data_IF_531186330558
#
_entry.id   IF_531186330558
#
_cell.length_a   1.000
_cell.length_b   1.000
_cell.length_c   1.000
_cell.angle_alpha   90.00
_cell.angle_beta   90.00
_cell.angle_gamma   90.00
#
_symmetry.space_group_name_H-M   'P 1'
#
loop_
_entity.id
_entity.type
_entity.pdbx_description
1 polymer ?
#
# COMPACT_ATOMS: atom_id res chain seq x y z
N UNK A 1 -0.17 8.04 -3.99
CA UNK A 1 1.12 7.26 -4.89
C UNK A 1 0.88 5.77 -4.92
N UNK A 2 -0.70 5.13 -4.87
CA UNK A 2 -0.98 4.00 -5.00
C UNK A 2 -2.17 4.42 -6.55
N UNK A 3 -2.21 3.25 -7.19
CA UNK A 3 -3.51 2.93 -7.85
C UNK A 3 -4.23 2.20 -6.97
N UNK A 4 -5.44 2.23 -7.01
CA UNK A 4 -6.51 1.56 -5.87
C UNK A 4 -7.67 0.87 -7.15
N UNK A 5 -8.28 -0.35 -7.23
CA UNK A 5 -8.82 -1.21 -7.41
C UNK A 5 -9.55 -1.69 -6.49
N UNK A 6 -10.97 -1.63 -6.07
CA UNK A 6 -11.78 -2.13 -5.54
C UNK A 6 -12.84 -3.34 -6.64
N UNK A 7 -12.63 -4.37 -5.91
CA UNK A 7 -13.61 -5.40 -6.21
C UNK A 7 -14.28 -5.76 -5.36
N UNK A 8 -15.47 -5.99 -5.74
CA UNK A 8 -16.93 -6.53 -4.78
C UNK A 8 -17.42 -7.65 -5.93
N UNK A 9 -17.44 -9.23 -5.61
CA UNK A 9 -18.57 -10.04 -6.17
C UNK A 9 -19.25 -10.21 -4.87
N UNK A 10 -20.95 -10.42 -5.84
CA UNK A 10 -21.72 -10.64 -4.69
C UNK A 10 -22.34 -11.93 -5.16
N UNK A 11 -22.13 -12.93 -3.56
CA UNK A 11 -22.25 -14.09 -3.80
C UNK A 11 -23.86 -14.58 -3.76
N UNK A 12 -24.68 -13.23 -2.60
CA UNK A 12 -26.05 -13.60 -2.90
C UNK A 12 -26.78 -12.21 -2.96
N UNK A 13 -27.88 -12.15 -3.46
CA UNK A 13 -28.82 -10.66 -3.49
C UNK A 13 -30.48 -10.77 -3.25
N UNK A 14 -30.69 -9.87 -2.79
CA UNK A 14 -32.30 -10.00 -2.82
C UNK A 14 -32.28 -8.32 -3.09
N UNK A 15 -31.37 -7.68 -4.29
CA UNK A 15 -31.58 -6.37 -4.50
C UNK A 15 -30.32 -5.38 -3.98
N UNK A 16 -30.06 -4.34 -4.74
CA UNK A 16 -29.28 -3.02 -4.73
C UNK A 16 -28.03 -3.82 -4.48
N UNK A 17 -27.71 -4.31 -4.81
CA UNK A 17 -25.94 -5.19 -5.03
C UNK A 17 -25.02 -3.71 -4.76
N UNK A 18 -25.16 -2.83 -5.71
CA UNK A 18 -24.31 -1.90 -5.95
C UNK A 18 -23.97 -1.17 -4.93
N UNK A 19 -24.96 -0.58 -4.01
CA UNK A 19 -24.96 0.15 -2.52
C UNK A 19 -24.52 -0.56 -1.81
N UNK A 20 -24.62 -2.01 -1.87
CA UNK A 20 -23.74 -2.83 -0.35
C UNK A 20 -22.16 -2.78 -1.18
N UNK A 21 -22.08 -2.66 -1.89
CA UNK A 21 -20.33 -2.55 -3.25
C UNK A 21 -19.81 -1.21 -2.57
N UNK A 22 -20.71 -0.31 -2.42
CA UNK A 22 -20.35 1.17 -1.83
C UNK A 22 -19.26 0.84 -0.35
N UNK A 23 -20.68 0.36 0.35
CA UNK A 23 -20.64 0.21 2.03
C UNK A 23 -19.48 -0.92 2.05
N UNK A 24 -19.34 -2.04 1.23
CA UNK A 24 -18.15 -2.77 1.51
C UNK A 24 -16.49 -2.19 0.85
N UNK A 25 -16.67 -1.54 0.02
CA UNK A 25 -15.77 -0.57 -0.71
C UNK A 25 -15.03 0.25 0.64
N UNK A 26 -16.41 0.88 1.39
CA UNK A 26 -15.83 1.67 2.18
C UNK A 26 -15.08 0.72 3.13
N UNK A 27 -15.43 -0.26 3.93
CA UNK A 27 -15.25 -1.25 4.63
C UNK A 27 -13.56 -1.54 4.77
N UNK A 28 -13.51 -1.79 3.78
CA UNK A 28 -12.24 -2.48 2.89
C UNK A 28 -10.95 -1.74 2.85
N UNK A 29 -11.79 -0.44 1.85
CA UNK A 29 -10.42 0.55 2.19
C UNK A 29 -9.79 1.13 3.34
N UNK A 30 -10.64 1.10 4.21
CA UNK A 30 -10.36 1.84 5.88
C UNK A 30 -9.57 0.51 6.59
N UNK A 31 -9.91 -0.62 6.17
CA UNK A 31 -9.25 -1.59 7.09
C UNK A 31 -8.41 -1.88 6.37
N UNK A 32 -7.91 -1.95 5.11
CA UNK A 32 -7.07 -1.54 4.68
C UNK A 32 -6.24 -0.81 5.11
N UNK A 33 -6.10 0.33 5.97
CA UNK A 33 -5.42 1.47 5.83
C UNK A 33 -5.17 2.82 4.73
N UNK A 34 -5.96 2.76 4.31
CA UNK A 34 -6.12 3.97 3.21
C UNK A 34 -6.70 4.89 3.68
N UNK A 35 -5.99 6.29 3.42
CA UNK A 35 -6.66 7.34 4.43
C UNK A 35 -7.82 8.03 3.24
N UNK A 36 -9.09 7.35 3.48
CA UNK A 36 -10.05 8.26 2.68
C UNK A 36 -10.52 8.93 3.49
N UNK A 37 -11.00 10.25 2.49
CA UNK A 37 -11.36 12.02 3.60
C UNK A 37 -12.64 11.03 4.18
N UNK A 38 -12.91 10.24 3.88
CA UNK A 38 -14.53 10.20 4.76
C UNK A 38 -15.02 8.72 4.30
N UNK A 39 -15.49 8.25 5.06
CA UNK A 39 -16.41 6.85 4.89
C UNK A 39 -17.82 7.32 4.40
N UNK A 40 -18.05 6.54 2.89
CA UNK A 40 -19.14 7.07 2.02
C UNK A 40 -20.41 5.47 2.52
N UNK A 41 -21.39 6.05 2.95
CA UNK A 41 -22.41 4.36 2.24
C UNK A 41 -23.12 4.97 1.60
N UNK A 42 -24.06 3.91 0.71
CA UNK A 42 -24.78 4.05 -0.10
C UNK A 42 -26.11 3.02 0.14
N UNK A 43 -27.33 3.66 -0.29
CA UNK A 43 -29.05 3.80 -0.16
C UNK A 43 -29.86 3.32 -1.60
N UNK A 44 -30.54 2.67 -1.52
CA UNK A 44 -31.58 3.04 -2.69
C UNK A 44 -32.98 3.17 -1.80
N UNK A 45 -33.81 3.93 -3.00
CA UNK A 45 -34.83 4.37 -2.47
C UNK A 45 -35.88 3.92 -3.97
N UNK A 46 -36.82 3.37 -3.72
CA UNK A 46 -37.79 3.11 -4.99
C UNK A 46 -39.45 3.67 -4.88
N UNK A 47 -39.90 3.94 -5.77
CA UNK A 47 -40.90 4.41 -5.99
C UNK A 47 -42.09 3.09 -6.60
N UNK A 48 -43.52 3.43 -5.67
CA UNK A 48 -44.39 2.98 -6.52
C UNK A 48 -45.89 4.01 -6.88
N UNK A 49 -46.02 3.54 -7.63
CA UNK A 49 -47.73 4.52 -8.28
C UNK A 49 -48.60 4.31 -8.77
N UNK A 50 -49.70 5.13 -8.27
CA UNK A 50 -51.15 4.18 -8.50
C UNK A 50 -52.18 5.27 -9.00
N UNK A 51 -52.09 6.10 -10.01
CA UNK A 51 -53.12 7.17 -10.64
C UNK A 51 -52.05 8.56 -9.64
N UNK A 52 -53.04 9.17 -9.07
CA UNK A 52 -52.23 10.47 -8.13
C UNK A 52 -51.77 9.55 -6.36
N UNK A 53 -51.68 8.29 -6.30
CA UNK A 53 -50.86 8.41 -5.15
C UNK A 53 -49.73 7.95 -5.83
N UNK A 54 -49.22 7.98 -4.90
CA UNK A 54 -47.59 7.09 -4.85
C UNK A 54 -47.08 6.92 -3.63
N UNK A 55 -46.20 5.98 -3.53
CA UNK A 55 -45.22 5.58 -1.95
C UNK A 55 -44.14 5.43 -2.44
N UNK A 56 -42.91 6.16 -2.10
CA UNK A 56 -41.65 5.65 -1.72
C UNK A 56 -41.15 4.56 -0.50
N UNK A 57 -39.97 3.97 -1.02
CA UNK A 57 -39.29 2.74 -0.40
C UNK A 57 -38.16 3.00 -0.17
N UNK A 58 -37.70 2.88 1.08
CA UNK A 58 -36.11 2.77 1.26
C UNK A 58 -35.70 1.47 1.17
N UNK A 59 -34.18 1.30 0.80
CA UNK A 59 -33.88 -0.44 0.52
C UNK A 59 -34.23 -1.33 -0.30
N UNK A 60 -34.72 -0.99 -1.40
CA UNK A 60 -35.57 -2.10 -2.30
C UNK A 60 -35.03 -3.18 -2.42
N UNK A 61 -36.29 -4.40 -2.33
CA UNK A 61 -35.70 -5.66 -2.80
C UNK A 61 -35.85 -5.66 -4.30
N UNK A 62 -35.42 -7.02 -4.74
CA UNK A 62 -35.44 -7.28 -6.13
C UNK A 62 -36.66 -7.52 -6.77
N UNK A 63 -38.27 -7.46 -6.52
CA UNK A 63 -39.10 -7.72 -6.75
C UNK A 63 -39.28 -6.03 -6.55
N UNK A 64 -39.42 -5.46 -5.76
CA UNK A 64 -39.96 -4.25 -5.71
C UNK A 64 -38.68 -3.41 -6.92
N UNK A 65 -37.40 -3.55 -7.27
CA UNK A 65 -36.97 -2.95 -7.94
C UNK A 65 -37.51 -3.73 -9.86
N UNK A 66 -38.03 -4.33 -9.65
CA UNK A 66 -38.44 -4.81 -11.17
C UNK A 66 -39.81 -4.26 -11.14
N UNK A 67 -40.61 -4.59 -10.39
CA UNK A 67 -41.97 -3.84 -10.51
C UNK A 67 -42.02 -2.41 -10.02
N UNK A 68 -41.22 -1.17 -9.69
CA UNK A 68 -41.14 -0.40 -9.30
C UNK A 68 -41.28 0.21 -10.46
N UNK A 69 -41.67 2.50 -9.93
CA UNK A 69 -41.22 3.14 -10.98
C UNK A 69 -40.33 3.91 -10.96
N UNK A 70 -39.34 3.76 -10.18
CA UNK A 70 -38.19 4.27 -9.71
C UNK A 70 -37.39 3.31 -8.95
N UNK A 71 -36.34 3.91 -9.39
CA UNK A 71 -34.81 2.95 -8.65
C UNK A 71 -33.95 4.18 -8.59
N UNK A 72 -33.79 4.87 -7.82
CA UNK A 72 -32.86 5.86 -6.95
C UNK A 72 -32.29 5.51 -6.06
N UNK A 73 -30.38 5.54 -6.33
CA UNK A 73 -29.57 4.96 -5.48
C UNK A 73 -28.79 6.19 -5.25
N UNK A 74 -28.34 6.48 -4.34
CA UNK A 74 -27.41 7.30 -3.88
C UNK A 74 -25.79 7.08 -2.57
N UNK A 75 -24.91 7.81 -3.16
CA UNK A 75 -23.88 7.28 -2.28
C UNK A 75 -23.45 9.00 -1.92
N UNK A 76 -23.04 8.78 -0.68
CA UNK A 76 -22.28 9.58 0.16
C UNK A 76 -21.91 9.80 1.66
N UNK A 77 -21.01 10.67 1.83
CA UNK A 77 -20.35 10.87 3.31
C UNK A 77 -21.76 11.82 3.84
N UNK A 78 -21.28 12.14 5.67
CA UNK A 78 -21.97 12.51 6.21
C UNK A 78 -22.21 13.92 5.97
N UNK A 79 -21.14 14.34 5.14
CA UNK A 79 -21.13 16.07 4.85
C UNK A 79 -22.53 16.01 3.58
N UNK A 80 -22.36 15.49 2.30
CA UNK A 80 -22.75 15.48 1.61
C UNK A 80 -23.28 14.28 0.71
N UNK A 81 -24.06 14.23 -0.43
CA UNK A 81 -23.45 12.89 -1.65
C UNK A 81 -22.62 13.28 -2.13
N UNK A 82 -22.15 12.42 -2.98
CA UNK A 82 -21.07 11.82 -4.18
C UNK A 82 -21.50 11.12 -5.41
N UNK A 83 -22.23 10.66 -5.21
CA UNK A 83 -22.85 10.16 -6.30
C UNK A 83 -24.49 9.66 -6.37
N UNK A 84 -25.29 9.63 -7.72
CA UNK A 84 -26.95 9.65 -7.45
C UNK A 84 -26.61 8.13 -9.08
N UNK A 85 -27.72 7.65 -9.19
CA UNK A 85 -27.85 7.23 -10.02
C UNK A 85 -29.38 6.78 -10.26
N UNK A 86 -30.38 7.20 -11.04
CA UNK A 86 -31.73 6.84 -10.99
C UNK A 86 -32.25 6.54 -12.65
N UNK A 87 -33.23 5.57 -11.98
CA UNK A 87 -33.86 4.92 -13.15
C UNK A 87 -35.02 5.24 -12.93
N UNK A 88 -35.87 5.63 -14.04
CA UNK A 88 -37.54 5.74 -13.66
C UNK A 88 -38.20 5.50 -14.91
N UNK A 89 -39.50 4.31 -14.84
CA UNK A 89 -40.22 3.58 -15.97
C UNK A 89 -41.77 4.27 -16.41
N UNK A 90 -41.42 5.84 -15.79
CA UNK A 90 -43.14 6.49 -15.95
C UNK A 90 -42.14 7.48 -16.48
N UNK A 91 -43.41 8.83 -17.28
CA UNK A 91 -42.94 10.16 -17.64
C UNK A 91 -42.57 11.45 -16.60
N UNK A 92 -41.58 11.31 -15.94
CA UNK A 92 -41.23 12.03 -15.19
C UNK A 92 -41.56 11.73 -13.17
N UNK A 93 -41.39 12.67 -12.53
CA UNK A 93 -41.35 12.69 -11.69
C UNK A 93 -41.82 14.47 -10.52
N UNK A 94 -42.81 14.67 -9.56
CA UNK A 94 -43.26 15.12 -9.02
C UNK A 94 -41.73 15.97 -7.77
N UNK A 95 -41.73 17.02 -7.73
CA UNK A 95 -40.61 17.47 -6.81
C UNK A 95 -41.27 17.20 -5.50
N UNK A 96 -42.09 16.83 -5.15
CA UNK A 96 -42.64 16.11 -3.87
C UNK A 96 -42.15 14.69 -3.51
N UNK A 97 -41.91 13.90 -4.34
CA UNK A 97 -41.58 12.48 -4.53
C UNK A 97 -40.37 12.36 -4.28
N UNK A 98 -39.45 13.16 -5.46
CA UNK A 98 -37.78 13.31 -5.15
C UNK A 98 -37.05 13.95 -3.88
N UNK A 99 -38.14 15.23 -3.62
CA UNK A 99 -37.62 15.46 -2.28
C UNK A 99 -37.94 14.29 -0.95
N UNK A 100 -38.83 13.60 -0.93
CA UNK A 100 -39.17 12.90 0.11
C UNK A 100 -38.22 11.25 -0.40
N UNK A 101 -37.67 11.18 -1.53
CA UNK A 101 -36.61 10.18 -1.93
C UNK A 101 -35.40 10.75 -1.27
N UNK A 102 -35.06 11.67 -1.18
CA UNK A 102 -33.49 12.29 -0.99
C UNK A 102 -33.55 12.23 0.64
N UNK A 103 -34.59 12.79 0.98
CA UNK A 103 -35.15 12.45 2.40
C UNK A 103 -34.94 11.29 3.07
N UNK A 104 -35.60 10.74 2.65
CA UNK A 104 -35.03 8.86 3.21
C UNK A 104 -33.99 8.51 2.46
N UNK A 105 -33.45 8.75 1.82
CA UNK A 105 -32.12 8.38 1.28
C UNK A 105 -30.93 8.90 2.32
N UNK A 106 -31.02 10.39 2.75
CA UNK A 106 -30.01 10.90 3.87
C UNK A 106 -30.47 10.39 4.94
N UNK A 107 -31.35 10.05 5.76
CA UNK A 107 -31.70 9.06 6.54
C UNK A 107 -31.08 7.96 6.75
N UNK A 108 -31.15 7.19 5.84
CA UNK A 108 -31.02 5.59 5.32
C UNK A 108 -29.49 5.50 5.49
N UNK A 109 -29.00 6.28 4.64
CA UNK A 109 -27.10 6.64 4.40
C UNK A 109 -26.65 7.09 6.05
N UNK A 110 -27.07 7.76 6.36
CA UNK A 110 -26.21 8.38 7.97
C UNK A 110 -26.76 7.37 8.82
N UNK A 111 -27.88 6.22 9.16
CA UNK A 111 -27.70 5.37 9.82
C UNK A 111 -26.91 4.31 9.73
N UNK A 112 -26.62 4.11 8.08
CA UNK A 112 -25.56 2.73 7.94
C UNK A 112 -24.08 3.18 8.43
N UNK A 113 -23.84 5.13 7.85
CA UNK A 113 -22.98 5.55 8.56
C UNK A 113 -22.25 5.17 9.79
N UNK A 114 -23.69 5.78 10.57
CA UNK A 114 -23.55 5.55 12.31
C UNK A 114 -23.79 4.60 13.23
N UNK A 115 -24.76 4.08 12.57
CA UNK A 115 -25.13 2.43 13.34
C UNK A 115 -24.82 1.33 12.69
N UNK A 116 -23.88 1.51 11.93
CA UNK A 116 -23.62 0.03 11.06
C UNK A 116 -21.71 0.02 10.68
N UNK A 117 -21.67 1.12 9.72
CA UNK A 117 -20.64 1.64 9.94
C UNK A 117 -19.22 1.66 10.84
N UNK A 118 -19.49 2.45 11.25
CA UNK A 118 -18.58 3.37 12.60
C UNK A 118 -18.75 2.33 14.04
N UNK A 119 -19.36 1.59 14.19
CA UNK A 119 -19.12 0.62 15.05
C UNK A 119 -18.24 -0.65 14.84
N UNK A 120 -18.34 -0.80 13.62
CA UNK A 120 -16.98 -1.60 13.44
C UNK A 120 -15.86 -0.56 13.30
N UNK A 121 -15.61 -0.06 12.23
CA UNK A 121 -14.04 0.85 11.98
C UNK A 121 -14.75 2.42 11.98
N UNK A 122 -14.25 3.04 12.93
CA UNK A 122 -14.79 4.37 13.48
C UNK A 122 -14.02 5.23 11.91
N UNK A 123 -12.61 4.98 12.33
CA UNK A 123 -11.21 5.43 11.20
C UNK A 123 -10.75 4.55 10.31
N UNK A 124 -9.88 5.15 9.33
CA UNK A 124 -8.93 3.85 8.96
C UNK A 124 -7.65 3.46 9.51
N UNK A 125 -7.40 2.45 9.90
CA UNK A 125 -6.57 1.87 10.28
C UNK A 125 -5.36 2.85 9.99
N UNK A 126 -4.37 2.97 10.73
CA UNK A 126 -2.90 4.14 10.56
C UNK A 126 -1.95 3.76 10.04
N UNK A 127 -1.90 1.81 10.03
CA UNK A 127 -0.89 1.60 9.31
C UNK A 127 -1.82 0.46 8.24
N UNK A 128 -0.93 0.71 6.71
CA UNK A 128 -1.20 0.00 5.65
C UNK A 128 -1.66 -1.52 6.01
N UNK A 129 -2.15 -2.39 5.67
CA UNK A 129 -2.28 -3.38 5.56
C UNK A 129 -1.00 -4.25 5.35
N UNK A 130 -0.97 -5.51 5.87
CA UNK A 130 0.50 -6.08 5.87
C UNK A 130 0.86 -6.51 4.22
N UNK A 131 -0.43 -6.64 3.73
CA UNK A 131 -0.34 -7.50 2.44
C UNK A 131 -0.10 -5.83 1.39
N UNK A 132 -0.44 -4.89 1.55
CA UNK A 132 -0.08 -3.96 0.74
C UNK A 132 0.99 -3.21 0.64
N UNK A 133 1.42 -3.09 -0.46
CA UNK A 133 2.93 -2.56 -0.80
C UNK A 133 3.50 -1.94 -0.30
N UNK A 134 5.07 -1.38 0.68
CA UNK A 134 5.07 -0.27 1.23
C UNK A 134 5.78 0.38 0.75
N UNK A 135 5.62 1.40 0.41
CA UNK A 135 6.14 2.42 -0.76
C UNK A 135 7.14 3.59 0.46
N UNK A 136 8.21 3.28 0.40
CA UNK A 136 9.35 4.16 1.07
C UNK A 136 10.25 5.23 -0.02
N UNK A 137 10.62 6.29 0.67
CA UNK A 137 10.89 7.64 -0.53
C UNK A 137 12.33 7.71 0.04
N UNK A 138 13.67 7.97 -0.25
CA UNK A 138 14.88 8.10 0.06
C UNK A 138 15.17 9.58 -1.22
N UNK A 139 16.49 10.03 -0.73
CA UNK A 139 17.59 11.34 -1.11
C UNK A 139 18.30 10.46 -1.41
N UNK A 140 19.28 10.49 -2.68
CA UNK A 140 20.55 9.94 -3.06
C UNK A 140 21.41 11.36 -3.74
N UNK A 141 22.74 11.50 -3.26
CA UNK A 141 23.52 12.63 -4.64
C UNK A 141 23.34 11.75 -5.74
N UNK A 142 22.70 13.09 -6.43
CA UNK A 142 22.97 13.07 -8.17
C UNK A 142 23.89 12.32 -8.75
N UNK A 143 24.95 12.66 -8.34
CA UNK A 143 26.27 12.07 -8.65
C UNK A 143 26.76 10.57 -8.84
N UNK A 144 25.58 10.05 -7.53
CA UNK A 144 25.61 8.14 -7.36
C UNK A 144 24.52 7.51 -7.96
N UNK A 145 24.12 8.49 -8.55
CA UNK A 145 23.03 7.70 -9.21
C UNK A 145 23.11 6.53 -10.18
N UNK A 146 24.56 7.30 -11.10
CA UNK A 146 25.02 6.03 -11.69
C UNK A 146 25.53 4.62 -10.92
N UNK A 147 25.80 4.67 -9.43
CA UNK A 147 26.60 3.93 -9.03
C UNK A 147 25.37 2.41 -8.07
N UNK A 148 24.13 3.50 -8.05
CA UNK A 148 22.77 2.61 -7.64
C UNK A 148 22.56 2.17 -9.01
N UNK A 149 22.09 2.51 -9.56
CA UNK A 149 21.98 1.67 -11.34
C UNK A 149 23.08 0.63 -11.45
N UNK A 150 24.42 1.23 -11.70
CA UNK A 150 25.14 -0.05 -12.19
C UNK A 150 25.22 0.05 -13.37
N UNK A 151 26.68 -0.78 -14.67
CA UNK A 151 26.85 -0.63 -15.69
C UNK A 151 25.45 -1.68 -16.47
N UNK A 152 24.76 -0.83 -17.18
CA UNK A 152 23.41 -1.43 -17.82
C UNK A 152 22.36 -1.87 -16.94
N UNK A 153 22.10 -1.41 -15.61
CA UNK A 153 21.18 -0.86 -14.81
C UNK A 153 21.62 -2.78 -13.71
N UNK A 154 22.44 -3.53 -13.64
CA UNK A 154 22.73 -4.44 -13.11
C UNK A 154 22.62 -4.59 -11.72
N UNK A 155 23.17 -2.83 -11.14
CA UNK A 155 23.16 -3.38 -9.63
C UNK A 155 21.59 -3.04 -8.77
N UNK A 156 20.97 -2.38 -9.76
CA UNK A 156 19.70 -2.09 -9.22
C UNK A 156 18.89 -3.81 -9.25
N UNK A 157 19.07 -4.17 -10.18
CA UNK A 157 18.25 -5.06 -10.81
C UNK A 157 18.77 -6.40 -9.56
N UNK A 158 19.86 -6.58 -9.63
CA UNK A 158 20.17 -7.32 -8.18
C UNK A 158 19.62 -7.38 -7.20
N UNK A 159 19.81 -5.50 -6.74
CA UNK A 159 18.92 -5.19 -5.47
C UNK A 159 17.43 -5.65 -5.41
N UNK A 160 16.67 -5.58 -6.58
CA UNK A 160 15.37 -5.44 -6.75
C UNK A 160 15.31 -7.01 -6.94
N UNK A 161 15.56 -7.91 -6.97
CA UNK A 161 15.92 -9.71 -7.16
C UNK A 161 16.55 -9.89 -5.64
N UNK A 162 17.45 -9.43 -5.13
CA UNK A 162 17.57 -10.12 -3.98
C UNK A 162 16.54 -9.32 -2.73
N UNK A 163 15.79 -8.49 -2.77
CA UNK A 163 15.24 -7.96 -1.94
C UNK A 163 13.55 -7.88 -2.27
N UNK A 164 13.94 -8.66 -3.52
CA UNK A 164 12.26 -8.74 -3.64
C UNK A 164 11.21 -7.56 -3.80
N UNK A 165 11.47 -6.84 -4.17
CA UNK A 165 11.24 -5.05 -4.69
C UNK A 165 11.68 -4.51 -5.74
N UNK A 166 10.67 -3.49 -5.95
CA UNK A 166 10.58 -2.01 -6.95
C UNK A 166 11.03 -1.32 -6.31
N UNK A 167 12.35 -0.67 -7.20
CA UNK A 167 12.79 0.54 -7.33
C UNK A 167 13.10 1.59 -8.23
N UNK A 168 12.56 2.42 -8.04
CA UNK A 168 12.70 3.33 -9.18
C UNK A 168 13.42 5.02 -8.68
N UNK A 169 14.16 5.30 -9.61
CA UNK A 169 15.57 6.46 -9.72
C UNK A 169 14.96 7.45 -10.43
N UNK A 170 14.31 8.52 -10.24
CA UNK A 170 14.93 10.00 -10.90
C UNK A 170 15.64 10.87 -10.78
N UNK A 171 16.18 11.25 -11.95
CA UNK A 171 17.15 12.38 -12.18
C UNK A 171 17.69 13.38 -11.37
N UNK A 172 16.85 13.75 -10.61
CA UNK A 172 16.90 14.53 -9.10
C UNK A 172 17.84 13.92 -7.88
N UNK A 173 17.48 12.73 -7.85
CA UNK A 173 17.94 11.95 -6.52
C UNK A 173 17.15 11.06 -5.94
N UNK A 174 16.01 11.48 -6.14
CA UNK A 174 14.53 10.39 -5.59
C UNK A 174 14.76 9.48 -5.91
N UNK A 175 14.52 7.81 -4.88
CA UNK A 175 14.51 7.07 -4.77
C UNK A 175 13.57 6.88 -4.28
N UNK A 176 12.74 5.87 -4.83
CA UNK A 176 11.42 5.30 -4.34
C UNK A 176 11.50 3.68 -3.95
N UNK A 177 11.46 2.89 -3.11
CA UNK A 177 11.81 1.19 -3.03
C UNK A 177 9.89 1.12 -2.75
N UNK A 178 9.39 0.03 -3.21
CA UNK A 178 8.08 -0.31 -3.30
C UNK A 178 8.32 -2.23 -3.14
N UNK A 179 8.08 -2.49 -1.68
CA UNK A 179 8.04 -4.47 -1.51
C UNK A 179 6.79 -4.08 -0.57
N UNK A 180 5.90 -5.48 -0.42
CA UNK A 180 5.03 -6.32 -0.34
C UNK A 180 5.62 -6.12 1.12
N UNK A 181 6.80 -7.07 1.87
CA UNK A 181 7.20 -7.23 2.89
C UNK A 181 8.72 -5.43 3.52
N UNK A 182 8.43 -5.33 4.37
CA UNK A 182 8.86 -4.08 4.86
C UNK A 182 10.38 -4.46 5.43
N UNK A 183 10.62 -5.37 5.65
CA UNK A 183 11.91 -6.18 5.74
C UNK A 183 12.55 -6.24 4.54
N UNK A 184 12.14 -6.75 3.19
CA UNK A 184 12.51 -6.57 1.96
C UNK A 184 12.65 -4.99 1.56
N UNK A 185 12.07 -3.82 2.15
CA UNK A 185 12.24 -2.70 1.68
C UNK A 185 13.19 -2.07 2.36
N UNK A 186 13.26 -2.57 4.07
CA UNK A 186 14.51 -1.83 5.06
C UNK A 186 15.55 -2.27 4.22
N UNK A 187 15.98 -4.21 3.77
CA UNK A 187 17.17 -4.19 3.33
C UNK A 187 17.46 -3.80 1.82
N UNK A 188 16.54 -3.26 1.23
CA UNK A 188 16.79 -2.32 0.09
C UNK A 188 17.25 -0.88 -0.03
N UNK A 189 16.55 -0.24 0.74
CA UNK A 189 17.26 0.95 1.47
C UNK A 189 19.09 0.86 2.40
N UNK A 190 19.16 -0.06 3.01
CA UNK A 190 20.62 -0.34 3.49
C UNK A 190 21.27 -0.40 2.57
N UNK A 191 20.84 -1.18 1.80
CA UNK A 191 22.03 -1.91 0.28
C UNK A 191 22.45 -0.08 -0.19
N UNK A 192 21.29 0.42 -0.86
CA UNK A 192 21.37 1.51 -1.35
C UNK A 192 22.28 2.74 -1.02
N UNK A 193 21.86 2.88 0.60
CA UNK A 193 22.65 3.75 1.67
C UNK A 193 24.03 3.16 1.45
N UNK A 194 24.43 1.99 2.09
CA UNK A 194 26.08 1.26 2.03
C UNK A 194 26.64 1.96 0.83
N UNK A 195 25.60 1.85 -1.01
CA UNK A 195 26.15 2.00 -1.92
C UNK A 195 27.05 3.75 -2.22
N UNK A 196 25.88 4.89 -1.69
CA UNK A 196 26.12 6.26 -1.46
C UNK A 196 26.70 7.04 -0.57
N UNK A 197 26.39 6.04 0.51
CA UNK A 197 27.05 6.36 1.86
C UNK A 197 28.42 6.23 1.92
N UNK A 198 29.28 6.98 3.10
CA UNK A 198 30.34 6.04 3.44
C UNK A 198 30.08 5.38 4.71
N UNK A 199 30.90 3.71 4.79
CA UNK A 199 30.26 2.77 5.96
C UNK A 199 30.91 3.61 7.31
N UNK A 200 29.28 3.54 8.04
CA UNK A 200 29.62 4.03 9.46
C UNK A 200 30.23 3.44 10.53
N UNK A 201 31.11 4.44 11.31
CA UNK A 201 31.92 3.58 11.92
C UNK A 201 31.15 3.11 13.39
N UNK A 202 31.33 1.26 13.36
CA UNK A 202 30.60 0.39 14.45
C UNK A 202 29.13 0.00 13.77
N UNK A 203 28.88 0.16 12.78
CA UNK A 203 27.99 -1.15 11.48
C UNK A 203 28.45 -2.15 11.07
N UNK A 204 27.43 -3.17 11.27
CA UNK A 204 27.71 -4.45 10.90
C UNK A 204 27.39 -4.76 9.21
N UNK A 205 28.08 -4.55 8.46
CA UNK A 205 27.78 -4.67 7.00
C UNK A 205 28.02 -6.57 6.69
N UNK A 206 27.38 -6.87 5.90
CA UNK A 206 27.63 -8.50 5.27
C UNK A 206 28.12 -8.10 3.63
N UNK A 207 29.40 -8.64 3.69
CA UNK A 207 30.01 -8.51 2.53
C UNK A 207 30.77 -9.86 1.97
N UNK A 208 31.10 -9.38 0.75
CA UNK A 208 31.72 -10.61 -0.01
C UNK A 208 33.50 -10.78 0.11
N UNK A 209 34.01 -12.01 0.77
CA UNK A 209 35.58 -12.00 0.24
C UNK A 209 35.98 -11.64 -1.11
N UNK A 210 36.66 -10.82 -1.43
CA UNK A 210 36.77 -10.69 -2.41
C UNK A 210 38.82 -11.10 -2.97
N UNK A 211 39.36 -10.91 -1.79
CA UNK A 211 40.80 -11.28 -2.01
C UNK A 211 41.51 -11.76 -0.14
N UNK A 212 42.22 -12.56 -0.61
CA UNK A 212 42.98 -12.94 0.84
C UNK A 212 44.44 -12.65 1.34
N UNK A 213 45.32 -12.12 1.60
CA UNK A 213 46.11 -12.06 2.24
C UNK A 213 46.69 -12.35 3.51
N UNK A 214 48.10 -12.43 3.20
CA UNK A 214 48.55 -13.08 4.85
C UNK A 214 48.32 -12.48 6.40
N UNK A 215 47.84 -10.85 6.04
CA UNK A 215 47.71 -9.98 7.07
C UNK A 215 45.99 -10.00 6.93
N UNK A 216 45.20 -10.73 6.59
CA UNK A 216 43.50 -9.99 6.64
C UNK A 216 43.15 -10.75 5.33
N UNK A 217 41.66 -10.86 5.13
CA UNK A 217 40.81 -10.40 3.90
C UNK A 217 40.45 -8.98 3.66
N UNK A 218 39.90 -9.00 2.18
CA UNK A 218 39.56 -7.89 1.45
C UNK A 218 37.83 -8.73 1.48
N UNK A 219 37.12 -7.25 1.92
CA UNK A 219 35.24 -7.77 1.69
C UNK A 219 34.81 -7.10 1.09
N UNK A 220 34.19 -7.20 0.04
CA UNK A 220 33.40 -6.29 -0.53
C UNK A 220 31.95 -5.91 0.10
N UNK A 221 32.05 -4.75 0.74
CA UNK A 221 30.17 -4.16 1.37
C UNK A 221 29.55 -3.78 0.69
N UNK A 222 30.01 -3.22 -1.06
CA UNK A 222 29.31 -2.85 -1.82
C UNK A 222 29.81 -2.98 -2.67
N UNK A 223 29.13 -2.90 -4.12
CA UNK A 223 29.72 -2.88 -5.41
C UNK A 223 30.75 -1.19 -5.37
N UNK A 224 31.85 -1.85 -5.83
CA UNK A 224 32.87 -1.01 -5.56
C UNK A 224 34.04 -0.36 -4.26
N UNK A 225 33.17 -1.08 -3.02
CA UNK A 225 33.48 -0.39 -1.97
C UNK A 225 33.79 -1.64 -1.05
N UNK A 226 35.13 -1.94 -0.88
CA UNK A 226 35.85 -2.75 -0.04
C UNK A 226 36.50 -2.35 1.49
N UNK A 227 36.67 -3.55 2.21
CA UNK A 227 36.89 -3.00 3.57
C UNK A 227 38.22 -4.20 3.72
N UNK A 228 39.16 -4.36 4.70
CA UNK A 228 39.55 -4.97 5.09
C UNK A 228 39.36 -5.28 6.31
N UNK A 229 39.34 -6.79 6.67
CA UNK A 229 39.17 -7.26 7.86
C UNK A 229 40.59 -8.35 8.16
N UNK A 230 41.33 -7.48 9.26
CA UNK A 230 42.60 -7.71 9.42
C UNK A 230 42.94 -9.44 10.28
N UNK A 231 43.60 -10.03 10.22
CA UNK A 231 43.94 -11.37 10.65
C UNK A 231 43.73 -11.56 12.15
N UNK A 232 43.74 -10.64 13.16
CA UNK A 232 43.23 -10.48 14.71
C UNK A 232 41.99 -10.53 14.62
N UNK A 233 41.26 -10.34 14.03
CA UNK A 233 39.90 -9.68 13.97
C UNK A 233 38.75 -10.97 13.07
N UNK A 234 39.52 -11.89 12.27
CA UNK A 234 38.53 -13.01 11.73
C UNK A 234 37.66 -14.24 12.40
N UNK A 235 38.59 -14.04 13.86
CA UNK A 235 37.88 -15.24 14.70
C UNK A 235 37.67 -14.50 16.21
N UNK A 236 37.27 -14.96 16.93
CA UNK A 236 37.73 -15.19 18.89
C UNK A 236 38.79 -15.64 19.01
N UNK A 237 38.97 -16.43 18.34
CA UNK A 237 40.28 -17.26 18.80
C UNK A 237 41.63 -16.42 17.62
N UNK A 238 42.89 -17.18 17.98
CA UNK A 238 43.90 -16.71 17.42
C UNK A 238 43.92 -17.56 15.86
N UNK A 239 44.02 -16.87 14.90
CA UNK A 239 44.06 -17.15 13.39
C UNK A 239 45.67 -17.17 12.95
N UNK A 240 45.92 -18.55 12.95
CA UNK A 240 47.76 -18.41 11.78
C UNK A 240 47.50 -18.68 10.65
N UNK A 241 46.26 -18.45 9.73
CA UNK A 241 46.21 -18.63 8.43
C UNK A 241 44.80 -18.50 7.86
N UNK A 242 45.11 -17.15 7.37
CA UNK A 242 43.29 -16.37 6.99
C UNK A 242 42.72 -17.96 5.97
N UNK A 243 43.40 -18.49 5.48
CA UNK A 243 42.67 -19.36 4.83
C UNK A 243 41.80 -20.26 5.18
N UNK A 244 42.26 -20.83 6.37
CA UNK A 244 41.91 -21.69 7.41
C UNK A 244 40.14 -21.11 7.92
N UNK A 245 39.70 -19.65 8.02
CA UNK A 245 38.55 -19.23 8.43
C UNK A 245 37.91 -18.89 7.17
N UNK A 246 37.99 -18.68 5.89
CA UNK A 246 37.68 -17.92 4.75
C UNK A 246 36.55 -18.94 4.38
N UNK A 247 36.18 -19.96 4.51
CA UNK A 247 35.37 -20.93 3.83
C UNK A 247 34.27 -20.87 4.24
N UNK A 248 33.75 -20.27 5.43
CA UNK A 248 32.17 -20.02 6.09
C UNK A 248 31.73 -18.60 6.25
N UNK A 249 31.08 -17.97 5.59
CA UNK A 249 30.17 -16.57 5.52
C UNK A 249 30.49 -15.92 6.79
N UNK A 250 32.16 -15.11 6.16
CA UNK A 250 32.25 -14.09 7.73
C UNK A 250 31.04 -12.77 7.63
N UNK A 251 30.26 -12.80 8.53
CA UNK A 251 29.87 -11.58 9.51
C UNK A 251 31.15 -10.72 9.79
N UNK A 252 31.15 -9.64 8.91
CA UNK A 252 32.89 -8.84 9.50
C UNK A 252 31.61 -8.12 10.66
N UNK A 253 32.46 -8.28 11.64
CA UNK A 253 32.32 -7.01 12.50
C UNK A 253 33.31 -6.00 12.41
N UNK A 254 32.76 -4.75 11.76
CA UNK A 254 33.56 -3.87 11.57
C UNK A 254 33.83 -3.03 13.03
N UNK A 255 35.44 -3.16 13.00
CA UNK A 255 36.08 -1.54 13.34
C UNK A 255 36.95 -1.33 12.01
N UNK A 256 35.86 -0.33 11.37
CA UNK A 256 37.30 0.33 10.64
C UNK A 256 37.35 1.77 11.17
N UNK A 257 38.67 1.20 11.77
CA UNK A 257 39.84 2.49 12.31
C UNK A 257 40.95 2.47 11.18
N UNK A 258 40.88 3.63 10.58
CA UNK A 258 41.35 4.39 9.62
C UNK A 258 41.81 3.71 8.19
N UNK A 259 41.00 3.90 7.04
CA UNK A 259 41.74 4.48 5.94
C UNK A 259 41.88 6.46 5.70
#
# INVERSE_FOLDING_TARGET
PYTIRCVSEVLSSNGSTSQASICGSTLALMDAGVPIKAPVAGISCGLITEGDRWMTMLDIQGVEDFHGDMDFKVGGTRKGITAIQMDIKIDGLTYDIIAEAFEKCRKGRLYILDEIIKPVIAEPRHELSRYAPKMFSMMIPTDKIKDVIGKGGKVIQDICATCNCKIDVQEDGHVFVSAVDQEDAKRAIFTIKTIVEDPEIGAIYKGKVTRLMNFGAFVEIAPGKEGLVHISKLDTKRVERVEAVSYTHLRAHETLRHL
#
